data_IF_882516796943
#
_entry.id   IF_882516796943
#
_cell.length_a   1.000
_cell.length_b   1.000
_cell.length_c   1.000
_cell.angle_alpha   90.00
_cell.angle_beta   90.00
_cell.angle_gamma   90.00
#
_symmetry.space_group_name_H-M   'P 1'
#
loop_
_entity.id
_entity.type
_entity.pdbx_description
1 polymer ?
#
# COMPACT_ATOMS: atom_id res chain seq x y z
N UNK A 1 -4.30 -32.01 -2.14
CA UNK A 1 -4.69 -31.28 -3.63
C UNK A 1 -3.42 -30.53 -4.39
N UNK A 2 -3.06 -30.46 -5.05
CA UNK A 2 -2.36 -29.67 -5.63
C UNK A 2 -3.02 -28.26 -6.52
N UNK A 3 -3.85 -27.57 -5.42
CA UNK A 3 -4.54 -26.46 -6.02
C UNK A 3 -3.36 -25.61 -7.09
N UNK A 4 -3.06 -25.31 -8.09
CA UNK A 4 -2.69 -24.81 -9.02
C UNK A 4 -3.09 -23.47 -8.61
N UNK A 5 -1.74 -22.43 -8.31
CA UNK A 5 -2.21 -20.99 -7.99
C UNK A 5 -2.85 -20.25 -9.57
N UNK A 6 -4.50 -20.06 -9.31
CA UNK A 6 -5.27 -20.12 -10.91
C UNK A 6 -4.98 -18.16 -11.06
N UNK A 7 -3.69 -18.04 -11.78
CA UNK A 7 -3.81 -16.91 -12.69
C UNK A 7 -4.36 -16.91 -14.21
N UNK A 8 -5.09 -15.69 -14.21
CA UNK A 8 -4.82 -15.16 -15.38
C UNK A 8 -4.02 -13.95 -15.91
N UNK A 9 -3.21 -14.75 -16.45
CA UNK A 9 -2.01 -13.84 -16.88
C UNK A 9 -2.53 -12.75 -17.65
N UNK A 10 -3.18 -12.50 -18.32
CA UNK A 10 -4.12 -11.47 -19.37
C UNK A 10 -5.11 -10.58 -18.37
N UNK A 11 -5.58 -10.82 -17.72
CA UNK A 11 -6.63 -10.49 -16.81
C UNK A 11 -5.38 -9.54 -15.79
N UNK A 12 -4.71 -10.34 -15.65
CA UNK A 12 -3.70 -9.80 -14.39
C UNK A 12 -2.73 -9.00 -15.09
N UNK A 13 -2.29 -8.98 -16.32
CA UNK A 13 -1.23 -7.85 -16.48
C UNK A 13 -2.24 -6.62 -17.15
N UNK A 14 -3.89 -6.42 -17.19
CA UNK A 14 -4.65 -5.50 -17.67
C UNK A 14 -4.44 -4.80 -15.82
N UNK A 15 -4.50 -5.44 -14.72
CA UNK A 15 -4.69 -4.68 -13.80
C UNK A 15 -3.69 -4.08 -13.11
N UNK A 16 -2.35 -5.16 -13.63
CA UNK A 16 -1.01 -4.38 -13.23
C UNK A 16 -0.69 -3.11 -14.48
N UNK A 17 -1.04 -3.19 -15.55
CA UNK A 17 -0.91 -2.22 -16.19
C UNK A 17 -1.61 -0.56 -15.83
N UNK A 18 -2.79 -1.18 -15.56
CA UNK A 18 -3.92 0.23 -15.01
C UNK A 18 -3.03 0.82 -13.53
N UNK A 19 -2.77 0.30 -12.86
CA UNK A 19 -2.46 0.43 -11.46
C UNK A 19 -1.14 1.55 -11.69
N UNK A 20 -0.05 1.00 -12.79
CA UNK A 20 1.20 1.46 -13.02
C UNK A 20 0.92 3.04 -13.79
N UNK A 21 -0.32 2.95 -14.51
CA UNK A 21 -0.45 4.39 -15.16
C UNK A 21 -0.93 5.28 -14.55
N UNK A 22 -1.95 4.87 -13.84
CA UNK A 22 -3.19 5.55 -13.18
C UNK A 22 -2.79 5.59 -11.68
N UNK A 23 -1.78 5.75 -11.33
CA UNK A 23 -1.07 5.63 -9.91
C UNK A 23 0.80 6.31 -9.76
N UNK A 24 0.48 7.60 -9.68
CA UNK A 24 1.85 8.42 -9.92
C UNK A 24 2.96 8.08 -8.88
N UNK A 25 2.27 6.83 -7.98
CA UNK A 25 3.62 6.63 -7.10
C UNK A 25 4.38 5.28 -7.72
N UNK A 26 3.81 4.74 -8.58
CA UNK A 26 4.68 3.91 -9.55
C UNK A 26 5.30 4.31 -10.66
N UNK A 27 5.67 5.70 -10.60
CA UNK A 27 6.40 6.47 -11.90
C UNK A 27 7.73 5.84 -12.11
N UNK A 28 8.89 6.05 -10.72
CA UNK A 28 9.91 5.26 -10.79
C UNK A 28 10.55 3.97 -11.25
N UNK A 29 9.41 3.22 -10.82
CA UNK A 29 8.95 1.67 -10.83
C UNK A 29 8.82 0.98 -12.53
N UNK A 30 7.86 2.49 -13.17
CA UNK A 30 7.42 2.05 -14.49
C UNK A 30 8.89 2.79 -15.24
N UNK A 31 9.61 4.15 -15.14
CA UNK A 31 10.74 4.03 -15.67
C UNK A 31 12.38 3.09 -15.66
N UNK A 32 12.23 2.82 -14.20
CA UNK A 32 13.25 1.36 -14.34
C UNK A 32 12.77 0.58 -15.14
N UNK A 33 11.26 0.02 -15.32
CA UNK A 33 11.10 -1.11 -16.34
C UNK A 33 11.17 -1.11 -17.58
N UNK A 34 10.47 0.22 -18.14
CA UNK A 34 10.15 0.32 -19.50
C UNK A 34 10.99 2.00 -20.00
N UNK A 35 11.61 2.33 -18.81
CA UNK A 35 12.35 3.65 -19.67
C UNK A 35 11.37 4.73 -19.78
N UNK A 36 11.90 5.96 -20.40
CA UNK A 36 11.09 7.32 -20.89
C UNK A 36 10.05 7.10 -22.23
N UNK A 37 9.92 5.83 -22.71
CA UNK A 37 9.43 5.44 -23.86
C UNK A 37 7.85 5.40 -23.51
N UNK A 38 7.03 5.66 -24.91
CA UNK A 38 5.67 5.78 -25.09
C UNK A 38 5.97 4.24 -25.82
N UNK A 39 6.49 3.29 -25.11
CA UNK A 39 5.99 1.75 -26.00
C UNK A 39 4.60 1.84 -26.02
N UNK A 40 4.60 1.12 -27.14
CA UNK A 40 3.06 0.25 -27.69
C UNK A 40 2.58 -0.67 -26.31
N UNK A 41 1.45 0.19 -25.59
CA UNK A 41 0.58 -0.48 -24.63
C UNK A 41 0.61 -1.98 -24.98
N UNK A 42 0.52 -2.65 -25.91
CA UNK A 42 0.02 -3.79 -26.73
C UNK A 42 1.55 -4.67 -26.15
N UNK A 43 2.51 -4.25 -26.64
CA UNK A 43 4.27 -4.85 -26.62
C UNK A 43 4.24 -5.21 -24.50
N UNK A 44 3.78 -3.77 -24.10
CA UNK A 44 4.45 -3.95 -22.51
C UNK A 44 3.32 -5.47 -22.19
N UNK A 45 1.96 -5.15 -22.75
CA UNK A 45 1.44 -6.09 -22.22
C UNK A 45 1.26 -7.51 -22.33
N UNK A 46 1.84 -7.87 -23.88
CA UNK A 46 2.77 -9.44 -23.89
C UNK A 46 3.66 -9.36 -23.22
N UNK A 47 4.90 -8.49 -22.67
CA UNK A 47 5.48 -8.45 -22.16
C UNK A 47 5.34 -8.89 -20.64
N UNK A 48 4.46 -8.08 -20.13
CA UNK A 48 3.67 -8.50 -18.70
C UNK A 48 3.13 -9.90 -18.71
N UNK A 49 2.27 -10.30 -19.90
CA UNK A 49 1.76 -11.58 -19.90
C UNK A 49 2.54 -12.90 -19.78
N UNK A 50 3.76 -12.82 -20.36
CA UNK A 50 5.00 -13.58 -20.31
C UNK A 50 5.96 -13.53 -18.91
N UNK A 51 6.55 -12.28 -18.25
CA UNK A 51 6.38 -12.06 -16.71
C UNK A 51 5.88 -12.71 -16.06
N UNK A 52 4.88 -12.73 -16.00
CA UNK A 52 3.48 -13.07 -15.19
C UNK A 52 3.41 -14.72 -14.93
N UNK A 53 3.81 -15.27 -16.31
CA UNK A 53 3.96 -16.79 -16.50
C UNK A 53 5.15 -17.44 -15.76
N UNK A 54 6.52 -16.85 -15.84
CA UNK A 54 7.82 -16.71 -15.72
C UNK A 54 7.43 -16.94 -14.10
N UNK A 55 7.18 -16.03 -13.66
CA UNK A 55 6.72 -16.04 -11.90
C UNK A 55 5.97 -16.72 -11.36
N UNK A 56 4.87 -17.02 -11.72
CA UNK A 56 4.26 -18.14 -11.70
C UNK A 56 4.89 -19.69 -11.61
N UNK A 57 5.43 -20.19 -12.84
CA UNK A 57 6.18 -21.11 -12.74
C UNK A 57 7.73 -21.35 -11.92
N UNK A 58 8.49 -19.96 -11.28
CA UNK A 58 8.98 -19.63 -10.29
C UNK A 58 8.59 -20.25 -8.79
N UNK A 59 7.33 -19.70 -8.57
CA UNK A 59 6.84 -20.08 -7.64
C UNK A 59 6.67 -21.58 -7.24
N UNK A 60 5.93 -22.13 -8.61
CA UNK A 60 5.31 -23.77 -8.28
C UNK A 60 6.90 -24.44 -8.29
N UNK A 61 7.27 -23.86 -8.67
CA UNK A 61 9.10 -24.74 -8.89
C UNK A 61 10.15 -24.60 -7.81
N UNK A 62 9.49 -23.57 -6.65
CA UNK A 62 10.36 -23.30 -5.36
C UNK A 62 11.83 -22.64 -5.88
N UNK A 63 11.45 -22.08 -7.05
CA UNK A 63 12.83 -21.05 -7.56
C UNK A 63 12.53 -19.82 -7.54
N UNK A 64 11.85 -19.11 -7.04
CA UNK A 64 11.76 -17.77 -6.93
C UNK A 64 13.23 -17.07 -5.90
N UNK A 65 13.62 -16.57 -6.34
CA UNK A 65 14.94 -15.90 -5.43
C UNK A 65 14.44 -14.59 -5.26
N UNK A 66 14.50 -14.25 -3.86
CA UNK A 66 13.77 -12.83 -3.64
C UNK A 66 15.43 -12.05 -3.04
N UNK A 67 16.00 -12.77 -2.81
CA UNK A 67 17.83 -12.72 -2.27
C UNK A 67 18.66 -11.89 -3.62
N UNK A 68 17.91 -12.29 -4.61
CA UNK A 68 18.66 -11.51 -5.67
C UNK A 68 17.48 -10.96 -6.85
N UNK A 69 16.81 -10.88 -6.09
CA UNK A 69 15.90 -9.73 -7.00
C UNK A 69 16.60 -8.14 -6.51
N UNK A 70 16.28 -7.05 -7.44
CA UNK A 70 16.71 -5.58 -6.37
C UNK A 70 15.42 -5.11 -5.58
N UNK A 71 15.83 -4.63 -4.99
CA UNK A 71 14.79 -3.79 -3.94
C UNK A 71 15.49 -2.87 -3.53
N UNK A 72 14.60 -1.54 -2.89
CA UNK A 72 15.56 -0.30 -2.89
C UNK A 72 14.34 0.89 -1.96
N UNK A 73 14.53 1.61 -1.30
CA UNK A 73 13.74 2.34 -0.57
C UNK A 73 13.73 4.23 -0.72
N UNK A 74 12.97 4.74 -1.73
CA UNK A 74 13.17 5.72 -2.81
C UNK A 74 11.88 6.29 -1.43
N UNK A 75 12.69 7.30 -0.89
CA UNK A 75 12.28 8.54 0.05
C UNK A 75 11.26 9.77 -1.11
N UNK A 76 9.79 9.46 -0.74
CA UNK A 76 8.90 10.81 -1.64
C UNK A 76 8.59 11.70 -0.29
N UNK A 77 8.91 12.94 -0.86
CA UNK A 77 8.48 14.23 -0.45
C UNK A 77 6.88 13.93 0.62
N UNK A 78 6.58 14.20 1.56
CA UNK A 78 5.29 14.42 2.13
C UNK A 78 5.11 15.64 2.48
N UNK A 79 5.78 16.51 3.53
CA UNK A 79 5.44 17.86 3.48
C UNK A 79 6.47 17.94 4.38
N UNK A 80 6.62 19.61 4.58
CA UNK A 80 7.98 20.08 5.44
C UNK A 80 6.67 21.11 6.56
N UNK A 81 6.79 20.19 8.25
CA UNK A 81 6.51 21.15 9.05
C UNK A 81 7.53 22.28 9.22
N UNK A 82 6.89 23.48 9.41
CA UNK A 82 7.65 24.15 10.71
C UNK A 82 7.52 24.18 11.56
N UNK A 83 8.88 24.48 11.84
CA UNK A 83 9.13 24.51 13.51
C UNK A 83 8.33 25.84 14.45
N UNK A 84 7.50 25.72 15.37
CA UNK A 84 6.89 26.99 15.75
C UNK A 84 7.84 27.76 16.72
N UNK A 85 9.35 27.25 16.79
CA UNK A 85 10.16 28.20 17.55
C UNK A 85 10.82 29.66 16.39
N UNK A 86 9.71 30.70 16.81
CA UNK A 86 10.04 32.13 16.61
C UNK A 86 9.11 32.65 15.66
N UNK A 87 7.61 32.56 15.86
CA UNK A 87 6.94 33.70 14.90
C UNK A 87 6.11 34.20 16.19
N UNK A 88 6.53 35.62 16.56
CA UNK A 88 5.52 35.72 17.63
C UNK A 88 4.21 35.99 16.99
N UNK A 89 2.73 35.31 17.44
CA UNK A 89 1.69 35.15 17.36
C UNK A 89 1.72 36.70 17.72
N UNK A 90 1.62 38.13 16.19
CA UNK A 90 0.76 38.76 16.11
C UNK A 90 -0.83 38.27 15.94
N UNK A 91 -1.78 38.69 16.99
CA UNK A 91 -3.13 38.45 16.41
C UNK A 91 -3.72 39.21 15.26
N UNK A 92 -4.04 37.97 14.32
CA UNK A 92 -4.45 39.04 12.94
C UNK A 92 -5.70 37.54 13.02
N UNK A 93 -6.98 38.28 13.75
CA UNK A 93 -8.51 37.58 14.02
C UNK A 93 -8.97 37.59 12.39
N UNK A 94 -8.57 37.33 11.40
CA UNK A 94 -8.92 37.01 10.06
C UNK A 94 -8.96 36.13 9.76
N UNK A 95 -10.12 34.71 10.19
CA UNK A 95 -10.29 33.46 9.56
C UNK A 95 -10.55 33.35 7.81
N UNK A 96 -10.19 34.03 6.94
CA UNK A 96 -10.26 34.18 5.25
C UNK A 96 -9.07 33.57 5.03
N UNK A 97 -7.88 34.43 5.37
CA UNK A 97 -6.36 34.14 4.86
C UNK A 97 -6.35 32.48 4.33
N UNK A 98 -7.07 31.73 3.57
CA UNK A 98 -6.40 30.32 3.13
C UNK A 98 -4.62 31.46 2.94
N UNK A 99 -3.47 30.46 3.72
CA UNK A 99 -2.44 30.98 3.34
C UNK A 99 -2.10 29.76 1.99
N UNK A 100 -1.81 30.53 1.14
CA UNK A 100 -1.32 29.85 -0.20
C UNK A 100 -0.11 29.19 0.20
N UNK A 101 0.22 27.97 0.73
CA UNK A 101 1.38 27.67 0.85
C UNK A 101 2.16 27.31 -0.46
N UNK A 102 2.92 28.94 -1.06
CA UNK A 102 4.01 28.68 -2.18
C UNK A 102 5.65 29.04 -1.19
N UNK A 103 5.74 27.97 -1.03
CA UNK A 103 7.34 27.49 -0.92
C UNK A 103 8.23 28.81 -1.96
N UNK A 104 8.39 29.45 -1.26
CA UNK A 104 9.90 30.04 -2.24
C UNK A 104 11.35 29.59 -1.72
N UNK A 105 12.38 28.77 -2.64
CA UNK A 105 13.30 28.53 -2.22
C UNK A 105 14.01 30.17 -2.67
N UNK A 106 14.94 31.24 -1.18
CA UNK A 106 15.66 31.63 -1.51
C UNK A 106 16.87 31.35 -0.77
N UNK A 107 18.22 31.48 -1.11
CA UNK A 107 18.99 31.35 -0.79
C UNK A 107 19.61 31.53 0.51
N UNK A 108 18.42 32.90 1.24
CA UNK A 108 18.68 33.53 2.46
C UNK A 108 17.60 33.02 3.43
N UNK A 109 16.83 32.35 3.38
CA UNK A 109 15.80 31.34 4.37
C UNK A 109 16.36 30.32 4.62
N UNK A 110 17.25 29.91 5.77
CA UNK A 110 17.26 28.90 6.52
C UNK A 110 15.79 28.67 6.82
N UNK A 111 15.27 27.19 6.27
CA UNK A 111 13.87 26.73 6.45
C UNK A 111 14.13 25.78 7.59
N UNK A 112 14.14 26.42 8.86
CA UNK A 112 13.76 25.71 10.06
C UNK A 112 12.97 24.50 10.33
N UNK A 113 12.68 23.51 9.22
CA UNK A 113 11.58 22.67 9.24
C UNK A 113 12.04 21.19 8.78
N UNK A 114 11.10 20.50 9.48
CA UNK A 114 11.59 18.93 9.21
C UNK A 114 10.91 18.55 7.95
N UNK A 115 11.59 17.84 7.48
CA UNK A 115 10.86 17.69 6.04
C UNK A 115 10.68 15.69 6.19
N UNK A 116 9.39 16.35 6.24
CA UNK A 116 8.76 14.98 6.27
C UNK A 116 8.81 14.12 5.01
N UNK A 117 8.91 12.49 4.93
CA UNK A 117 9.10 11.54 3.54
C UNK A 117 8.51 10.42 4.04
N UNK A 118 7.97 9.76 2.56
CA UNK A 118 7.68 8.36 3.03
C UNK A 118 8.70 7.52 2.27
N UNK A 119 8.64 6.18 2.60
CA UNK A 119 9.67 5.76 1.83
C UNK A 119 8.40 4.87 0.73
N UNK A 120 9.07 4.82 -0.44
CA UNK A 120 7.97 3.96 -1.66
C UNK A 120 9.32 2.81 -2.10
N UNK A 121 8.75 1.92 -2.32
CA UNK A 121 9.30 0.33 -2.53
C UNK A 121 9.40 0.67 -4.39
N UNK A 122 10.87 0.70 -4.46
CA UNK A 122 11.83 0.35 -5.71
C UNK A 122 11.76 -0.94 -5.64
N UNK A 123 11.68 -1.95 -7.17
CA UNK A 123 11.95 -3.05 -6.82
C UNK A 123 11.86 -3.33 -8.61
N UNK A 124 12.37 -4.97 -9.03
CA UNK A 124 12.31 -5.18 -10.02
C UNK A 124 10.86 -5.50 -9.85
N UNK A 125 10.75 -5.93 -11.32
CA UNK A 125 8.99 -6.03 -11.83
C UNK A 125 8.66 -7.66 -11.54
N UNK A 126 9.47 -8.51 -11.21
CA UNK A 126 9.66 -10.03 -10.36
C UNK A 126 8.52 -9.60 -9.30
N UNK A 127 9.06 -8.42 -8.59
CA UNK A 127 8.72 -8.33 -7.09
C UNK A 127 6.96 -7.20 -7.41
N UNK A 128 7.18 -7.00 -7.96
CA UNK A 128 5.66 -6.30 -8.43
C UNK A 128 4.23 -7.29 -8.80
N UNK A 129 5.05 -7.96 -9.25
CA UNK A 129 4.25 -9.40 -10.02
C UNK A 129 3.89 -10.50 -9.23
N UNK A 130 4.88 -10.95 -8.51
CA UNK A 130 4.86 -11.85 -6.89
C UNK A 130 3.81 -10.88 -6.14
N UNK A 131 3.67 -9.60 -5.71
CA UNK A 131 2.75 -8.85 -5.16
C UNK A 131 0.82 -9.28 -5.44
N UNK A 132 1.42 -8.72 -7.01
CA UNK A 132 0.09 -8.51 -7.98
C UNK A 132 -0.74 -10.12 -7.71
N UNK A 133 -0.07 -10.96 -8.25
CA UNK A 133 0.02 -12.28 -7.77
C UNK A 133 -0.75 -12.85 -6.14
N UNK A 134 0.29 -12.54 -5.02
CA UNK A 134 -0.48 -12.78 -4.17
C UNK A 134 -1.84 -12.18 -3.51
N UNK A 135 -2.06 -10.79 -4.14
CA UNK A 135 -3.59 -10.18 -3.94
C UNK A 135 -4.57 -10.71 -4.60
N UNK A 136 -4.22 -11.23 -5.93
CA UNK A 136 -5.32 -11.82 -6.70
C UNK A 136 -5.91 -13.35 -6.12
N UNK A 137 -4.65 -13.37 -5.21
CA UNK A 137 -4.57 -15.59 -4.72
C UNK A 137 -5.48 -15.32 -3.27
N UNK A 138 -4.48 -14.74 -2.42
CA UNK A 138 -4.72 -14.45 -1.09
C UNK A 138 -5.43 -13.38 -1.04
N UNK A 139 -5.29 -11.82 -1.31
CA UNK A 139 -5.52 -10.86 -0.84
C UNK A 139 -7.25 -10.74 -0.87
N UNK A 140 -7.49 -11.16 -2.19
CA UNK A 140 -9.01 -11.54 -2.50
C UNK A 140 -9.89 -12.29 -1.86
N UNK A 141 -9.56 -13.65 -1.03
CA UNK A 141 -9.64 -14.32 0.33
C UNK A 141 -9.99 -13.85 1.20
N UNK A 142 -8.65 -13.28 1.66
CA UNK A 142 -8.49 -12.11 2.85
C UNK A 142 -9.75 -10.66 3.09
N UNK A 143 -9.83 -10.26 1.54
CA UNK A 143 -10.67 -9.32 1.76
C UNK A 143 -11.97 -9.61 1.96
N UNK A 144 -13.09 -10.82 1.44
CA UNK A 144 -13.38 -11.08 1.09
C UNK A 144 -14.22 -11.73 2.47
N UNK A 145 -13.56 -12.77 3.01
CA UNK A 145 -13.72 -13.24 4.21
C UNK A 145 -13.09 -13.03 5.39
N UNK A 146 -12.65 -11.47 5.37
CA UNK A 146 -12.44 -11.35 6.98
C UNK A 146 -12.83 -10.05 6.97
N UNK A 147 -12.61 -9.31 5.67
CA UNK A 147 -13.13 -7.36 6.34
C UNK A 147 -14.39 -7.52 6.59
N UNK A 148 -15.04 -6.50 6.79
CA UNK A 148 -16.47 -6.01 7.09
C UNK A 148 -16.83 -5.26 6.12
N UNK A 149 -18.55 -4.70 5.18
CA UNK A 149 -18.59 -4.32 4.42
C UNK A 149 -18.49 -2.72 5.32
N UNK A 150 -17.73 -2.02 6.13
CA UNK A 150 -17.59 -1.11 6.78
C UNK A 150 -16.25 -0.56 6.66
N UNK A 151 -15.11 -1.53 6.13
CA UNK A 151 -13.73 -1.31 5.57
C UNK A 151 -13.88 -0.66 4.07
N UNK A 152 -13.68 0.32 3.74
CA UNK A 152 -14.08 1.32 2.60
C UNK A 152 -12.43 1.09 1.55
N UNK A 153 -11.61 1.85 2.90
CA UNK A 153 -10.02 1.63 1.69
C UNK A 153 -9.54 0.19 1.33
N UNK A 154 -8.48 0.77 0.06
CA UNK A 154 -7.98 -0.58 0.04
C UNK A 154 -8.22 -2.06 -0.19
N UNK A 155 -9.90 -1.55 -0.59
CA UNK A 155 -10.65 -3.00 -0.61
C UNK A 155 -9.96 -3.91 -2.36
N UNK A 156 -9.64 -5.07 -2.54
CA UNK A 156 -9.48 -5.37 -3.25
C UNK A 156 -11.14 -5.51 -4.70
N UNK A 157 -10.40 -5.43 -5.84
CA UNK A 157 -11.40 -4.63 -7.17
C UNK A 157 -12.49 -6.19 -7.27
N UNK A 158 -13.45 -6.04 -7.24
CA UNK A 158 -13.95 -7.47 -8.03
C UNK A 158 -13.95 -7.06 -9.52
N UNK A 159 -13.51 -5.81 -10.37
CA UNK A 159 -14.10 -5.34 -11.55
C UNK A 159 -12.45 -6.13 -12.08
N UNK A 160 -12.90 -5.93 -13.60
CA UNK A 160 -11.65 -6.76 -14.56
C UNK A 160 -10.37 -5.27 -14.73
N UNK A 161 -10.76 -4.42 -14.44
CA UNK A 161 -10.05 -3.52 -14.84
C UNK A 161 -8.65 -2.86 -13.76
N UNK A 162 -8.72 -3.12 -12.51
CA UNK A 162 -7.73 -2.41 -11.56
C UNK A 162 -7.11 -3.88 -10.07
N UNK A 163 -6.94 -3.88 -9.82
CA UNK A 163 -6.26 -4.48 -8.91
C UNK A 163 -7.12 -3.94 -7.37
N UNK A 164 -7.02 -2.65 -7.03
CA UNK A 164 -8.10 -2.11 -5.95
C UNK A 164 -8.70 -1.59 -6.81
N UNK A 165 -10.14 -0.85 -5.62
CA UNK A 165 -11.06 -0.50 -5.90
C UNK A 165 -10.70 1.08 -6.08
N UNK A 166 -11.33 1.65 -7.09
CA UNK A 166 -10.84 3.21 -6.95
C UNK A 166 -10.89 4.25 -5.73
N UNK A 167 -9.84 4.64 -5.49
CA UNK A 167 -9.92 5.78 -4.32
C UNK A 167 -11.56 6.79 -4.02
N UNK A 168 -11.89 7.23 -5.35
CA UNK A 168 -12.69 8.11 -5.11
C UNK A 168 -14.15 7.11 -5.10
N UNK A 169 -14.21 6.00 -5.34
CA UNK A 169 -15.37 4.86 -5.35
C UNK A 169 -15.71 4.78 -3.83
N UNK A 170 -14.60 4.46 -3.32
CA UNK A 170 -13.80 3.99 -2.03
C UNK A 170 -14.39 5.22 -1.28
N UNK A 171 -13.68 6.30 -1.20
CA UNK A 171 -14.00 7.32 -0.43
C UNK A 171 -15.76 8.06 -0.58
N UNK A 172 -16.33 7.90 -1.57
CA UNK A 172 -17.98 8.01 -2.29
C UNK A 172 -18.81 7.10 -1.21
N UNK A 173 -18.34 5.61 -1.29
CA UNK A 173 -19.09 5.06 -0.38
C UNK A 173 -19.39 5.05 1.06
N UNK A 174 -17.41 5.31 1.47
CA UNK A 174 -17.54 5.77 3.15
C UNK A 174 -18.28 6.88 3.06
N UNK A 175 -18.28 8.30 2.18
CA UNK A 175 -19.08 9.32 2.48
C UNK A 175 -20.43 9.17 2.85
N UNK A 176 -21.11 8.70 1.86
CA UNK A 176 -22.43 8.05 1.41
C UNK A 176 -23.39 7.36 2.81
N UNK A 177 -22.43 6.06 2.95
CA UNK A 177 -22.92 5.63 4.43
C UNK A 177 -22.75 6.01 5.75
N UNK A 178 -21.85 7.12 5.64
CA UNK A 178 -21.68 8.21 7.10
C UNK A 178 -23.22 9.04 6.87
N UNK A 179 -23.27 9.74 5.73
CA UNK A 179 -24.39 10.67 5.48
C UNK A 179 -25.74 9.89 5.78
N UNK A 180 -26.04 8.32 5.38
CA UNK A 180 -27.04 7.85 5.53
C UNK A 180 -27.18 7.41 7.52
N UNK A 181 -25.98 7.27 7.61
CA UNK A 181 -26.75 6.91 9.18
C UNK A 181 -26.91 8.50 10.34
N UNK A 182 -26.00 9.24 10.10
CA UNK A 182 -26.81 10.85 10.29
C UNK A 182 -27.85 10.99 9.87
N UNK A 183 -28.50 11.03 9.18
CA UNK A 183 -29.76 11.24 8.48
C UNK A 183 -30.81 10.16 9.01
N UNK A 184 -30.50 8.87 9.35
CA UNK A 184 -31.51 8.33 10.08
C UNK A 184 -31.82 8.67 11.71
N UNK A 185 -30.43 8.93 12.32
CA UNK A 185 -30.64 9.55 13.49
C UNK A 185 -31.37 10.66 13.66
N UNK A 186 -31.19 11.69 12.84
CA UNK A 186 -32.24 12.80 12.37
C UNK A 186 -33.61 12.24 12.55
N UNK A 187 -33.48 11.50 11.25
CA UNK A 187 -35.49 10.96 11.44
C UNK A 187 -36.40 10.27 12.48
N UNK A 188 -35.28 9.64 13.29
CA UNK A 188 -35.80 9.53 14.07
C UNK A 188 -35.55 10.06 15.77
N UNK A 189 -35.48 11.56 15.58
CA UNK A 189 -35.51 12.42 16.85
C UNK A 189 -33.81 11.78 17.61
N UNK A 190 -33.17 11.25 17.35
CA UNK A 190 -32.08 10.58 18.05
C UNK A 190 -31.01 11.55 18.13
N UNK A 191 -30.11 11.94 19.37
CA UNK A 191 -28.94 12.34 19.01
C UNK A 191 -27.70 11.55 18.84
N UNK A 192 -26.80 12.01 18.37
CA UNK A 192 -25.57 10.65 18.38
C UNK A 192 -24.39 12.20 18.29
N UNK A 193 -22.73 11.42 18.46
CA UNK A 193 -21.50 12.03 18.64
C UNK A 193 -20.61 11.47 17.61
N UNK A 194 -20.56 12.41 16.83
CA UNK A 194 -19.73 11.81 15.29
C UNK A 194 -17.97 11.97 15.91
N UNK A 195 -17.55 10.65 16.12
CA UNK A 195 -15.69 10.82 15.98
C UNK A 195 -15.05 10.36 15.34
N UNK A 196 -14.63 11.22 14.54
CA UNK A 196 -13.72 10.82 13.79
C UNK A 196 -11.74 11.05 14.12
N UNK A 197 -11.44 10.04 13.69
CA UNK A 197 -10.01 9.77 14.21
C UNK A 197 -9.17 9.31 13.12
N UNK A 198 -7.66 9.76 13.38
CA UNK A 198 -6.80 8.99 12.18
C UNK A 198 -5.62 8.63 12.88
N UNK A 199 -5.23 7.87 12.29
CA UNK A 199 -4.12 6.59 12.77
C UNK A 199 -2.71 6.94 12.56
N UNK A 200 -2.29 7.59 12.85
CA UNK A 200 -0.64 8.46 12.70
C UNK A 200 0.26 7.41 12.19
N UNK A 201 0.83 7.88 11.02
CA UNK A 201 1.92 6.63 10.98
C UNK A 201 1.93 4.88 10.73
N UNK A 202 0.62 5.02 10.31
CA UNK A 202 -0.49 3.29 10.33
C UNK A 202 0.55 2.15 9.73
N UNK A 203 1.27 2.68 8.23
CA UNK A 203 2.51 1.37 7.69
C UNK A 203 3.73 1.51 8.72
N UNK A 204 3.89 2.48 9.74
CA UNK A 204 5.27 2.84 10.29
C UNK A 204 5.19 1.88 11.66
N UNK A 205 3.79 1.25 12.09
CA UNK A 205 3.63 0.42 13.41
C UNK A 205 3.12 -0.62 13.58
N UNK A 206 3.17 -1.58 12.09
CA UNK A 206 3.02 -2.84 12.20
C UNK A 206 3.87 -3.62 12.74
N UNK A 207 3.19 -4.84 13.72
CA UNK A 207 4.16 -6.28 13.61
C UNK A 207 4.47 -7.14 12.74
N UNK A 208 5.23 -7.44 12.04
CA UNK A 208 5.21 -7.68 10.33
C UNK A 208 4.70 -9.60 10.98
N UNK A 209 6.09 -9.74 12.42
CA UNK A 209 5.89 -10.97 12.29
C UNK A 209 4.31 -11.53 12.93
N UNK A 210 3.90 -11.09 13.79
CA UNK A 210 2.29 -10.92 14.28
C UNK A 210 1.38 -11.34 12.95
N UNK A 211 1.64 -10.72 12.09
CA UNK A 211 0.79 -10.24 11.00
C UNK A 211 0.91 -11.73 10.16
N UNK A 212 2.47 -11.82 10.37
CA UNK A 212 2.71 -13.34 9.06
C UNK A 212 1.69 -14.01 9.73
N UNK A 213 1.94 -14.64 11.39
CA UNK A 213 1.38 -15.53 11.83
C UNK A 213 0.11 -15.69 11.87
N UNK A 214 -0.53 -14.54 11.86
CA UNK A 214 -2.34 -14.68 11.24
C UNK A 214 -2.56 -14.56 10.15
N UNK A 215 -1.38 -14.49 9.36
CA UNK A 215 -2.20 -15.20 7.53
C UNK A 215 -1.48 -16.30 7.49
N UNK A 216 -0.52 -16.73 7.80
CA UNK A 216 -0.79 -18.35 7.91
C UNK A 216 -1.53 -19.13 8.99
N UNK A 217 -1.52 -18.69 9.32
CA UNK A 217 -3.19 -19.77 10.62
C UNK A 217 -4.11 -19.52 9.57
N UNK A 218 -4.42 -18.28 8.92
CA UNK A 218 -5.73 -18.48 8.31
C UNK A 218 -5.85 -19.50 7.28
N UNK A 219 -4.42 -19.34 6.45
CA UNK A 219 -4.04 -20.00 5.11
C UNK A 219 -4.50 -21.84 5.74
N UNK A 220 -3.32 -21.65 6.61
CA UNK A 220 -3.70 -23.41 7.05
C UNK A 220 -4.78 -23.71 7.78
N UNK A 221 -5.70 -23.16 8.24
CA UNK A 221 -7.68 -23.22 8.57
C UNK A 221 -8.32 -23.35 7.48
N UNK A 222 -7.51 -22.48 5.93
CA UNK A 222 -8.80 -22.53 4.76
C UNK A 222 -8.18 -24.35 3.95
N UNK A 223 -7.22 -25.00 4.45
CA UNK A 223 -6.58 -26.38 3.53
C UNK A 223 -6.26 -25.96 2.38
N UNK A 224 -5.67 -24.51 2.14
CA UNK A 224 -5.11 -24.16 1.00
C UNK A 224 -3.33 -25.24 0.22
N UNK A 225 -3.00 -24.93 -0.66
CA UNK A 225 -2.22 -25.80 -1.44
C UNK A 225 -0.82 -25.25 -0.81
N UNK A 226 0.30 -25.98 -1.47
CA UNK A 226 1.50 -25.78 -0.64
C UNK A 226 2.58 -24.31 -1.44
N UNK A 227 2.03 -24.28 -2.90
CA UNK A 227 2.15 -23.33 -3.91
C UNK A 227 1.45 -21.54 -3.05
N UNK A 228 0.65 -21.78 -2.45
CA UNK A 228 0.08 -20.75 -2.17
C UNK A 228 0.36 -20.73 -0.73
N UNK A 229 1.01 -21.45 0.22
CA UNK A 229 1.34 -21.01 1.16
C UNK A 229 3.18 -20.69 0.83
N UNK A 230 3.85 -21.35 -0.21
CA UNK A 230 4.89 -20.81 -0.76
C UNK A 230 5.44 -19.16 -1.37
N UNK A 231 4.13 -18.92 -2.01
CA UNK A 231 3.54 -17.32 -2.43
C UNK A 231 3.55 -16.60 -1.14
N UNK A 232 3.15 -16.78 -0.38
CA UNK A 232 2.61 -15.95 1.23
C UNK A 232 4.49 -16.04 1.55
N UNK A 233 5.17 -17.05 1.46
CA UNK A 233 6.24 -16.75 1.97
C UNK A 233 7.08 -15.90 1.55
N UNK A 234 7.23 -15.89 0.11
CA UNK A 234 7.74 -14.87 -0.53
C UNK A 234 7.30 -13.79 -0.51
N UNK A 235 6.29 -13.54 -0.26
CA UNK A 235 5.65 -12.13 -0.15
C UNK A 235 6.59 -11.60 1.40
N UNK A 236 6.74 -12.82 2.30
CA UNK A 236 6.77 -12.14 3.56
C UNK A 236 8.73 -11.70 3.92
N UNK A 237 9.17 -13.02 2.57
CA UNK A 237 10.67 -12.47 2.44
C UNK A 237 11.24 -11.24 1.94
N UNK A 238 10.38 -10.56 0.75
CA UNK A 238 10.52 -9.26 0.72
C UNK A 238 10.14 -8.19 1.28
N UNK A 239 9.36 -8.62 2.05
CA UNK A 239 8.72 -7.99 3.63
C UNK A 239 10.14 -7.40 4.42
N UNK A 240 10.62 -8.62 4.64
CA UNK A 240 12.14 -8.67 5.40
C UNK A 240 13.23 -8.18 4.61
N UNK A 241 13.34 -8.57 3.44
CA UNK A 241 14.71 -7.64 3.19
C UNK A 241 14.35 -5.97 2.86
N UNK A 242 13.26 -6.10 2.58
CA UNK A 242 12.73 -4.01 2.64
C UNK A 242 13.19 -4.15 3.68
N UNK A 243 12.95 -4.09 4.89
CA UNK A 243 13.00 -3.79 6.16
C UNK A 243 14.52 -3.95 6.82
N UNK A 244 15.62 -4.55 6.11
CA UNK A 244 16.61 -5.07 6.08
C UNK A 244 17.72 -3.83 5.73
N UNK A 245 16.74 -3.22 4.45
CA UNK A 245 17.59 -1.95 3.92
C UNK A 245 18.45 -0.91 5.44
N UNK A 246 19.65 -0.57 4.97
CA UNK A 246 20.43 0.47 6.01
C UNK A 246 19.48 1.69 5.93
N UNK A 247 18.54 2.09 4.58
CA UNK A 247 17.82 3.71 4.51
C UNK A 247 16.86 3.00 5.28
N UNK A 248 16.18 1.57 5.43
CA UNK A 248 14.55 1.83 6.06
C UNK A 248 14.77 1.51 7.45
N UNK A 249 15.70 1.26 7.99
CA UNK A 249 16.34 0.78 9.74
C UNK A 249 16.46 2.24 10.13
N UNK A 250 17.31 3.09 9.27
CA UNK A 250 17.42 4.65 10.20
C UNK A 250 16.60 5.48 9.97
N UNK A 251 15.51 5.04 9.04
CA UNK A 251 13.91 5.73 9.09
C UNK A 251 13.29 5.38 10.07
N UNK A 252 13.25 3.97 10.40
CA UNK A 252 12.57 3.51 11.03
C UNK A 252 12.53 4.05 12.99
N UNK A 253 14.51 3.93 13.22
CA UNK A 253 14.71 4.26 14.20
C UNK A 253 14.53 5.76 14.58
N UNK A 254 14.54 6.96 13.64
CA UNK A 254 13.70 8.24 14.14
C UNK A 254 12.42 8.25 14.23
N UNK A 255 11.37 7.37 13.83
CA UNK A 255 10.25 7.46 14.18
C UNK A 255 9.36 6.69 15.56
N UNK A 256 10.49 5.77 16.19
CA UNK A 256 9.76 5.01 16.94
C UNK A 256 11.22 4.91 17.62
N UNK A 257 11.01 4.47 19.02
CA UNK A 257 11.63 4.50 20.19
C UNK A 257 11.50 2.96 20.61
N UNK A 258 10.86 2.10 19.85
CA UNK A 258 11.27 0.43 19.75
C UNK A 258 12.21 0.45 18.92
N UNK A 259 12.89 -0.37 19.14
CA UNK A 259 13.96 -1.30 18.48
C UNK A 259 12.95 -2.27 17.59
N UNK A 260 13.91 -2.76 16.29
CA UNK A 260 13.74 -3.93 15.89
C UNK A 260 11.81 -3.79 15.19
N UNK A 261 10.85 -2.27 15.21
CA UNK A 261 9.84 -1.93 14.53
C UNK A 261 9.83 -2.48 13.20
N UNK A 262 9.54 -2.96 12.33
CA UNK A 262 9.24 -2.99 10.82
C UNK A 262 7.95 -2.31 10.33
N UNK A 263 7.97 -1.98 9.22
CA UNK A 263 7.32 -1.02 8.34
C UNK A 263 6.83 -1.63 6.99
N UNK A 264 5.35 -1.64 6.56
CA UNK A 264 5.23 -1.88 5.59
C UNK A 264 4.98 -1.31 4.25
N UNK A 265 5.80 -1.45 3.25
CA UNK A 265 6.29 -0.72 2.37
C UNK A 265 4.97 -0.13 1.30
N UNK A 266 5.24 1.47 1.14
CA UNK A 266 4.49 2.08 0.59
C UNK A 266 5.03 1.61 -1.05
N UNK A 267 3.61 1.08 -1.61
CA UNK A 267 4.04 1.02 -3.55
C UNK A 267 4.13 -0.77 -3.62
N UNK A 268 4.11 -1.67 -2.67
CA UNK A 268 3.60 -2.75 -3.37
C UNK A 268 2.69 -3.20 -2.51
N UNK A 269 1.95 -4.06 -3.35
CA UNK A 269 0.21 -4.35 -3.49
C UNK A 269 -0.09 -5.36 -2.24
N UNK A 270 0.50 -5.63 -1.64
CA UNK A 270 0.03 -6.65 -0.72
C UNK A 270 0.12 -5.92 0.23
N UNK A 271 0.77 -4.74 1.02
CA UNK A 271 0.44 -4.35 1.87
C UNK A 271 -0.54 -3.11 1.96
N UNK A 272 -1.34 -3.27 0.61
CA UNK A 272 -2.86 -2.82 1.08
C UNK A 272 -3.65 -3.13 1.68
N UNK A 273 -3.81 -4.88 1.16
CA UNK A 273 -4.96 -5.98 2.24
C UNK A 273 -4.25 -6.57 3.50
N UNK A 274 -2.48 -6.43 3.53
CA UNK A 274 -2.03 -6.58 5.15
C UNK A 274 -2.58 -5.43 6.19
N UNK A 275 -2.39 -4.14 5.40
CA UNK A 275 -2.56 -2.96 6.89
C UNK A 275 -4.14 -3.33 7.14
N UNK A 276 -5.42 -3.10 6.18
CA UNK A 276 -6.32 -3.64 6.63
C UNK A 276 -7.03 -5.30 7.80
N UNK A 277 -5.83 -6.12 7.09
CA UNK A 277 -5.91 -7.05 8.14
C UNK A 277 -5.64 -7.12 8.91
N UNK A 278 -4.23 -6.16 9.33
CA UNK A 278 -3.68 -5.81 10.80
C UNK A 278 -5.26 -5.15 11.59
N UNK A 279 -5.77 -4.33 10.85
CA UNK A 279 -6.07 -3.11 11.73
C UNK A 279 -7.57 -4.33 11.70
N UNK A 280 -8.19 -4.93 11.79
CA UNK A 280 -9.55 -5.56 11.98
C UNK A 280 -9.72 -5.62 13.10
N UNK A 281 -8.85 -6.18 13.99
CA UNK A 281 -9.34 -6.35 15.40
C UNK A 281 -9.67 -4.86 15.93
N UNK A 282 -9.75 -3.60 15.42
CA UNK A 282 -9.32 -2.21 15.82
C UNK A 282 -11.14 -2.10 15.58
N UNK A 283 -11.65 -2.36 14.75
CA UNK A 283 -13.14 -2.67 14.02
C UNK A 283 -13.94 -3.59 14.58
#
# INVERSE_FOLDING_TARGET
>A
MNKDIPVNKKYLANKILTELRYNKRYMYNWVRWFGNTDKDSLKIREYLEAEIENVNYEIKDSRFDVENCFIDAVPLFKKISRSEHGLNKKNDDNPRKQEKNVISFTSENKINGEIEYNYFLLSDLKIMILGAIWVEVIGRELDNGQLSNDVYANRVSENTSSIFKPYFEAYSDFRDASFKEVKTLIENNRTGILVQTDLSKCFYSINIKELEDKIKKLLTASEVGENVIRLNDYVFSVLGKYNDLQTVKEYVEKLSSQKDQKILPIGFFPSNVLINIYLKELD
#
